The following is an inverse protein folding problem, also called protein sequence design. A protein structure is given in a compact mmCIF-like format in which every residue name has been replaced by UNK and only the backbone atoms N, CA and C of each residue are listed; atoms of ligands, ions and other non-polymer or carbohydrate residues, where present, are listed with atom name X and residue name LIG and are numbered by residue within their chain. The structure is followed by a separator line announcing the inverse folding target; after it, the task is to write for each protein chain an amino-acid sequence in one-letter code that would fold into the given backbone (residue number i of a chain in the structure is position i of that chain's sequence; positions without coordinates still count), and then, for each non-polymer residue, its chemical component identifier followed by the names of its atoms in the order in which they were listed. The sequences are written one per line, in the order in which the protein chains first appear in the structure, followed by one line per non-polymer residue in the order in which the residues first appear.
data_IF_556625063097
#
_entry.id   IF_556625063097
#
_cell.length_a   1.000
_cell.length_b   1.000
_cell.length_c   1.000
_cell.angle_alpha   90.00
_cell.angle_beta   90.00
_cell.angle_gamma   90.00
#
_symmetry.space_group_name_H-M   'P 1'
#
loop_
_entity.id
_entity.type
_entity.pdbx_description
1 polymer ?
#
# COMPACT_ATOMS: atom_id res chain seq x y z
N UNK A 1 10.39 15.77 -4.69
CA UNK A 1 10.27 14.85 -3.18
C UNK A 1 10.84 13.60 -4.27
N UNK A 2 11.41 12.44 -3.36
CA UNK A 2 11.43 11.24 -3.47
C UNK A 2 10.84 10.23 -2.92
N UNK A 3 10.00 9.78 -3.60
CA UNK A 3 9.29 8.08 -3.12
C UNK A 3 10.13 6.94 -3.36
N UNK A 4 9.85 6.60 -2.10
CA UNK A 4 10.26 4.74 -1.92
C UNK A 4 8.92 4.46 -1.95
N UNK A 5 8.56 3.01 -2.70
CA UNK A 5 7.91 2.18 -3.12
C UNK A 5 8.08 1.13 -2.36
N UNK A 6 7.54 0.35 -1.12
CA UNK A 6 8.22 -0.55 -1.04
C UNK A 6 6.87 -1.88 -1.25
N UNK A 7 7.05 -2.61 -1.79
CA UNK A 7 5.96 -3.88 -2.17
C UNK A 7 6.63 -4.69 -1.58
N UNK A 8 5.98 -5.43 -0.33
CA UNK A 8 6.37 -6.44 0.54
C UNK A 8 5.64 -7.67 0.71
N UNK A 9 6.19 -8.72 0.87
CA UNK A 9 5.25 -10.03 1.26
C UNK A 9 5.21 -9.25 2.81
N UNK A 10 3.49 -9.40 2.94
CA UNK A 10 3.43 -10.03 4.59
C UNK A 10 2.99 -10.84 5.23
N UNK A 11 3.25 -11.70 6.39
CA UNK A 11 2.95 -12.91 6.85
C UNK A 11 1.56 -12.46 7.96
N UNK A 12 0.33 -12.46 7.41
CA UNK A 12 -1.06 -12.70 8.64
C UNK A 12 -0.42 -12.77 9.86
N UNK A 13 -0.62 -11.93 10.38
CA UNK A 13 -0.45 -11.85 12.13
C UNK A 13 1.14 -11.93 12.53
N UNK A 14 1.82 -12.36 11.76
CA UNK A 14 3.15 -11.96 11.91
C UNK A 14 3.76 -10.55 12.47
N UNK A 15 3.35 -9.66 13.62
CA UNK A 15 3.55 -8.64 13.11
C UNK A 15 5.13 -8.17 14.03
N UNK A 16 5.59 -9.01 14.11
CA UNK A 16 7.00 -8.88 14.56
C UNK A 16 7.89 -9.03 13.30
N UNK A 17 7.75 -9.92 12.68
CA UNK A 17 8.30 -10.41 11.53
C UNK A 17 8.09 -9.05 10.44
N UNK A 18 6.97 -8.57 10.12
CA UNK A 18 6.27 -7.70 9.35
C UNK A 18 7.11 -6.22 9.80
N UNK A 19 7.07 -6.22 10.97
CA UNK A 19 7.84 -4.78 11.62
C UNK A 19 9.29 -4.38 11.07
N UNK A 20 10.21 -6.21 11.58
CA UNK A 20 10.97 -5.89 11.10
C UNK A 20 11.38 -5.31 9.15
N UNK A 21 10.64 -6.51 8.32
CA UNK A 21 10.55 -5.79 7.16
C UNK A 21 10.40 -4.67 7.09
N UNK A 22 9.88 -3.75 7.35
CA UNK A 22 9.05 -2.06 7.64
C UNK A 22 10.26 -1.42 7.99
N UNK A 23 11.20 -2.03 9.04
CA UNK A 23 12.51 -1.09 9.56
C UNK A 23 13.27 -1.11 8.82
N UNK A 24 13.67 -2.59 8.05
CA UNK A 24 14.54 -2.70 7.21
C UNK A 24 14.41 -1.80 6.01
N UNK A 25 13.00 -1.77 5.05
CA UNK A 25 13.12 -0.62 4.14
C UNK A 25 12.74 0.59 4.91
N UNK A 26 12.49 1.00 5.67
CA UNK A 26 12.66 2.53 6.30
C UNK A 26 14.20 2.77 6.16
N UNK A 27 15.18 2.13 6.77
CA UNK A 27 16.57 2.23 6.90
C UNK A 27 17.54 2.35 5.00
N UNK A 28 16.64 1.33 4.71
CA UNK A 28 17.03 1.65 2.94
C UNK A 28 16.74 2.51 2.84
N UNK A 29 15.72 3.14 2.74
CA UNK A 29 15.10 4.42 2.07
C UNK A 29 15.50 5.62 2.70
N UNK A 30 16.00 5.41 4.06
CA UNK A 30 17.48 6.52 4.52
C UNK A 30 18.65 6.73 4.00
N UNK A 31 19.26 5.67 3.30
CA UNK A 31 20.48 4.79 2.79
C UNK A 31 20.13 5.52 1.37
N UNK A 32 18.92 5.82 0.73
CA UNK A 32 19.01 5.81 -0.91
C UNK A 32 18.53 7.36 -0.82
N UNK A 33 18.54 8.08 0.01
CA UNK A 33 17.86 9.20 0.83
C UNK A 33 16.66 9.78 0.00
N UNK A 34 15.91 9.04 0.44
CA UNK A 34 14.53 9.45 -0.13
C UNK A 34 13.90 10.20 0.99
N UNK A 35 12.89 11.14 0.85
CA UNK A 35 11.81 12.13 1.78
C UNK A 35 11.11 10.95 2.09
N UNK A 36 10.10 10.01 1.66
CA UNK A 36 8.99 9.57 1.99
C UNK A 36 9.05 7.53 1.33
N UNK A 37 8.84 6.96 2.52
CA UNK A 37 8.77 5.56 2.08
C UNK A 37 7.00 5.18 2.02
N UNK A 38 6.37 4.53 1.53
CA UNK A 38 5.48 3.96 1.23
C UNK A 38 5.15 2.65 1.45
N UNK A 39 4.50 1.80 2.54
CA UNK A 39 3.88 0.45 2.58
C UNK A 39 2.76 0.12 2.03
N UNK A 40 2.20 -1.05 2.34
CA UNK A 40 1.21 -1.16 2.04
C UNK A 40 -0.21 -1.19 3.21
N UNK A 41 -1.70 -1.53 2.68
CA UNK A 41 -2.48 -1.48 3.21
C UNK A 41 -2.43 -2.71 4.20
N UNK A 42 -2.57 -2.50 5.69
CA UNK A 42 -2.34 -3.79 6.45
C UNK A 42 -0.80 -3.92 6.51
N UNK A 43 -0.18 -3.30 6.44
CA UNK A 43 1.24 -3.96 6.25
C UNK A 43 1.71 -4.71 7.33
N UNK A 44 1.61 -4.30 8.84
CA UNK A 44 2.06 -4.46 10.30
C UNK A 44 1.26 -5.53 10.41
N UNK A 45 0.04 -5.75 10.24
CA UNK A 45 -0.80 -7.13 10.67
C UNK A 45 -0.69 -8.29 9.78
N UNK A 46 -0.54 -7.74 8.42
CA UNK A 46 -0.65 -8.39 7.12
C UNK A 46 -1.97 -8.69 6.87
N UNK A 47 -2.42 -8.72 5.45
CA UNK A 47 -4.11 -8.78 4.76
C UNK A 47 -4.26 -10.13 4.36
N UNK A 48 -5.17 -10.44 4.52
CA UNK A 48 -6.30 -10.36 5.01
C UNK A 48 -5.98 -10.39 6.74
N UNK A 49 -6.11 -9.64 7.84
CA UNK A 49 -6.42 -10.47 9.60
C UNK A 49 -7.75 -10.81 10.00
N UNK A 50 -8.76 -10.67 9.22
CA UNK A 50 -10.13 -10.98 9.78
C UNK A 50 -10.30 -11.55 10.90
N UNK A 51 -10.60 -12.09 11.56
CA UNK A 51 -11.18 -12.65 12.81
C UNK A 51 -9.67 -12.37 14.38
N UNK A 52 -8.57 -11.85 13.63
CA UNK A 52 -7.66 -11.40 14.64
C UNK A 52 -7.62 -10.14 14.77
N UNK A 53 -8.53 -9.13 14.13
CA UNK A 53 -9.05 -7.98 14.24
C UNK A 53 -9.96 -7.88 15.38
N UNK A 54 -10.60 -8.89 15.78
CA UNK A 54 -11.74 -8.90 16.98
C UNK A 54 -10.95 -9.10 18.18
N UNK A 55 -9.24 -9.50 18.37
CA UNK A 55 -8.70 -9.59 19.20
C UNK A 55 -7.70 -8.18 20.36
N UNK A 56 -8.15 -7.60 20.85
CA UNK A 56 -8.03 -6.60 21.69
C UNK A 56 -6.21 -6.82 21.83
N UNK A 57 -5.49 -7.56 21.96
CA UNK A 57 -4.17 -8.15 22.24
C UNK A 57 -3.27 -7.54 21.29
N UNK A 58 -4.01 -8.49 20.18
CA UNK A 58 -3.50 -8.11 18.40
C UNK A 58 -3.26 -6.81 17.82
N UNK A 59 -4.54 -6.17 18.29
CA UNK A 59 -4.36 -4.60 17.82
C UNK A 59 -3.39 -4.17 19.00
N UNK A 60 -3.18 -3.84 19.75
CA UNK A 60 -2.40 -3.20 20.76
C UNK A 60 -0.76 -3.52 20.56
N UNK A 61 -0.72 -5.15 20.35
CA UNK A 61 0.73 -5.22 19.33
C UNK A 61 0.68 -4.28 17.92
N UNK A 62 0.41 -4.13 17.13
CA UNK A 62 0.13 -3.49 16.37
C UNK A 62 0.34 -2.10 16.14
N UNK A 63 0.00 -1.19 17.29
CA UNK A 63 0.22 -0.10 18.10
C UNK A 63 1.15 -0.09 18.12
N UNK A 64 1.69 -0.77 19.27
CA UNK A 64 3.27 -1.28 20.11
C UNK A 64 4.47 -1.13 19.13
N UNK A 65 3.60 -2.15 17.83
CA UNK A 65 4.85 -1.80 16.66
C UNK A 65 5.41 -1.01 15.25
N UNK A 66 4.11 0.11 15.25
CA UNK A 66 3.98 1.18 14.91
C UNK A 66 4.89 2.46 15.76
N UNK A 67 4.72 2.50 16.76
CA UNK A 67 5.68 2.94 17.55
C UNK A 67 7.42 2.86 17.42
N UNK A 68 7.72 1.67 17.20
CA UNK A 68 9.01 1.04 16.93
C UNK A 68 9.26 1.16 15.86
N UNK A 69 8.51 1.20 14.77
CA UNK A 69 8.66 1.85 13.32
C UNK A 69 8.90 3.62 13.19
N UNK A 70 7.90 4.25 13.89
CA UNK A 70 7.87 5.46 14.29
C UNK A 70 9.86 5.65 14.34
N UNK A 71 10.14 5.57 15.77
CA UNK A 71 11.47 5.50 15.90
C UNK A 71 12.13 5.92 15.22
N UNK A 72 12.32 4.63 14.18
CA UNK A 72 13.33 4.61 13.06
C UNK A 72 13.18 5.71 11.94
N UNK A 73 11.86 6.24 11.87
CA UNK A 73 11.67 7.97 10.99
C UNK A 73 12.03 8.76 11.68
N UNK A 74 12.98 9.40 11.95
CA UNK A 74 14.00 10.41 12.37
C UNK A 74 14.00 11.36 11.02
N UNK A 75 14.60 11.00 9.60
CA UNK A 75 14.95 11.51 8.67
C UNK A 75 14.29 11.25 7.23
N UNK A 76 13.50 10.23 7.67
CA UNK A 76 12.57 9.72 6.27
C UNK A 76 11.22 9.66 6.92
N UNK A 77 10.44 10.14 6.13
CA UNK A 77 9.08 10.28 6.44
C UNK A 77 8.53 9.07 6.08
N UNK A 78 7.01 8.43 6.83
CA UNK A 78 6.35 6.93 6.20
C UNK A 78 5.05 7.03 6.54
N UNK A 79 4.56 6.04 5.53
CA UNK A 79 2.57 6.12 5.80
C UNK A 79 3.11 4.47 5.45
N UNK A 80 2.43 3.76 6.21
CA UNK A 80 2.39 2.69 7.02
C UNK A 80 0.91 1.79 6.87
N UNK A 81 0.27 1.06 6.64
CA UNK A 81 -1.13 0.15 6.98
C UNK A 81 -0.82 -0.52 7.98
N UNK A 82 -1.67 -0.83 8.85
CA UNK A 82 -1.93 -1.16 9.91
C UNK A 82 -3.80 -1.02 10.50
N UNK A 83 -4.21 -1.88 11.41
CA UNK A 83 -5.34 -1.88 11.99
C UNK A 83 -5.58 -0.96 13.01
N UNK A 84 -6.79 -0.30 13.57
CA UNK A 84 -6.69 0.59 14.64
C UNK A 84 -7.72 0.27 15.34
N UNK A 85 -7.95 -0.06 16.40
CA UNK A 85 -9.01 0.53 17.50
C UNK A 85 -9.91 0.90 17.84
N UNK A 86 -10.67 2.11 17.40
CA UNK A 86 -11.30 3.32 17.63
C UNK A 86 -12.57 2.59 18.63
N UNK A 87 -13.46 4.16 18.94
CA UNK A 87 -14.52 4.15 19.57
C UNK A 87 -15.43 3.42 18.69
N UNK A 88 -15.42 3.55 17.55
CA UNK A 88 -16.53 3.17 16.86
C UNK A 88 -16.58 1.51 15.93
N UNK A 89 -15.60 0.90 16.39
CA UNK A 89 -14.75 -0.23 16.09
C UNK A 89 -13.13 -0.43 15.32
N UNK A 90 -12.63 -1.41 15.08
CA UNK A 90 -11.67 -1.32 14.31
C UNK A 90 -11.59 -0.68 12.64
N UNK A 91 -10.70 -0.23 12.61
CA UNK A 91 -10.96 0.31 11.39
C UNK A 91 -9.34 -0.10 10.26
N UNK A 92 -9.09 0.01 9.29
CA UNK A 92 -7.90 -0.28 8.51
C UNK A 92 -7.78 1.39 7.99
N UNK A 93 -6.33 1.77 8.52
CA UNK A 93 -5.95 2.88 8.45
C UNK A 93 -4.38 3.02 7.90
N UNK A 94 -4.02 4.29 7.44
CA UNK A 94 -2.89 4.71 7.40
C UNK A 94 -2.20 5.56 8.21
N UNK A 95 -1.01 5.37 8.39
CA UNK A 95 -0.71 6.32 9.74
C UNK A 95 0.63 6.77 8.75
N UNK A 96 0.72 8.32 8.75
CA UNK A 96 1.71 8.94 8.34
C UNK A 96 2.85 9.47 9.92
N UNK A 97 3.67 8.82 9.39
CA UNK A 97 4.87 9.39 10.37
C UNK A 97 6.31 10.56 9.84
N UNK A 98 6.48 10.97 11.05
CA UNK A 98 7.24 12.25 10.36
C UNK A 98 8.07 12.64 11.79
N UNK A 99 9.34 12.76 11.50
CA UNK A 99 9.98 13.18 12.30
C UNK A 99 9.91 12.19 13.50
N UNK A 100 10.02 10.75 13.40
CA UNK A 100 10.08 10.12 14.29
C UNK A 100 8.72 9.95 15.19
N UNK A 101 7.96 10.30 15.02
CA UNK A 101 6.29 10.18 15.34
C UNK A 101 5.32 10.09 14.12
N UNK A 102 3.74 9.50 14.95
CA UNK A 102 2.40 9.24 14.15
C UNK A 102 2.10 11.15 14.55
N UNK A 103 1.67 11.57 12.94
CA UNK A 103 1.57 12.68 13.11
C UNK A 103 -0.26 13.01 12.64
N UNK A 104 -0.52 11.29 11.90
CA UNK A 104 -1.80 11.53 10.93
C UNK A 104 -2.22 9.96 11.09
N UNK A 105 -3.51 9.83 11.12
CA UNK A 105 -4.08 8.56 10.97
C UNK A 105 -5.18 8.85 9.91
N UNK A 106 -5.45 8.10 8.56
CA UNK A 106 -6.11 8.03 7.75
C UNK A 106 -6.90 6.67 7.45
N UNK A 107 -8.47 6.62 7.95
CA UNK A 107 -8.74 5.24 7.79
C UNK A 107 -9.28 4.99 6.72
N UNK A 108 -9.69 4.09 5.91
CA UNK A 108 -10.63 3.16 4.90
C UNK A 108 -12.10 3.26 4.67
N UNK A 109 -12.75 4.45 4.33
CA UNK A 109 -14.24 4.47 4.28
C UNK A 109 -15.22 3.42 2.96
N UNK A 110 -14.73 2.79 2.19
CA UNK A 110 -15.27 2.11 1.63
C UNK A 110 -14.74 0.15 2.00
N UNK A 111 -15.30 -0.33 2.44
CA UNK A 111 -14.94 -1.94 2.80
C UNK A 111 -16.11 -2.60 1.71
N UNK A 112 -15.45 -2.90 0.51
CA UNK A 112 -15.95 -3.41 -0.57
C UNK A 112 -15.52 -4.94 -0.79
N UNK A 113 -14.86 -5.36 0.82
CA UNK A 113 -14.70 -6.93 0.51
C UNK A 113 -15.87 -7.73 1.57
N UNK A 114 -16.29 -8.53 1.33
CA UNK A 114 -17.74 -8.88 1.50
C UNK A 114 -17.21 -9.39 3.03
N UNK A 115 -16.20 -10.09 2.91
CA UNK A 115 -15.77 -10.79 4.55
C UNK A 115 -15.07 -9.51 5.50
N UNK A 116 -14.84 -8.88 4.88
CA UNK A 116 -13.94 -7.57 5.81
C UNK A 116 -15.25 -7.02 6.21
N UNK A 117 -15.90 -6.72 5.57
CA UNK A 117 -17.33 -6.36 6.81
C UNK A 117 -17.93 -6.69 8.31
N UNK A 118 -17.94 -7.78 8.70
CA UNK A 118 -17.54 -8.31 10.08
C UNK A 118 -16.64 -7.83 10.47
N UNK A 119 -15.70 -7.27 10.36
CA UNK A 119 -14.72 -7.00 11.05
C UNK A 119 -13.79 -5.51 11.08
N UNK A 120 -14.54 -4.46 9.91
CA UNK A 120 -13.93 -3.81 9.98
C UNK A 120 -15.28 -2.56 10.01
N UNK A 121 -15.05 -1.01 10.54
CA UNK A 121 -15.66 -0.58 10.63
C UNK A 121 -15.72 0.85 9.36
N UNK A 122 -16.18 1.19 8.60
CA UNK A 122 -15.61 2.36 7.78
C UNK A 122 -15.53 3.36 8.77
N UNK A 123 -14.29 4.44 8.19
CA UNK A 123 -13.93 5.27 8.88
C UNK A 123 -14.46 6.73 7.84
N UNK A 124 -13.76 7.65 7.88
CA UNK A 124 -13.73 9.29 7.02
C UNK A 124 -13.61 9.34 5.85
N UNK A 125 -12.58 8.38 5.35
CA UNK A 125 -11.84 7.79 3.82
C UNK A 125 -10.27 9.41 3.83
N UNK A 126 -10.73 9.43 2.53
CA UNK A 126 -9.42 10.53 2.48
C UNK A 126 -9.43 11.55 2.70
N UNK A 127 -8.18 11.51 3.30
CA UNK A 127 -7.63 12.87 3.90
C UNK A 127 -6.06 13.65 3.66
N UNK A 128 -6.25 14.56 3.64
CA UNK A 128 -5.12 16.02 3.04
C UNK A 128 -3.73 16.12 4.06
N UNK A 129 -3.13 16.09 3.75
CA UNK A 129 -1.84 15.85 4.68
C UNK A 129 -0.86 16.57 3.73
N UNK A 130 0.15 17.14 4.45
CA UNK A 130 1.48 17.80 3.92
C UNK A 130 2.65 17.24 4.25
N UNK A 131 3.24 16.96 3.05
CA UNK A 131 4.57 16.22 3.04
C UNK A 131 5.83 16.25 2.09
N UNK A 132 6.70 17.06 3.36
CA UNK A 132 8.01 17.73 2.98
C UNK A 132 7.55 18.56 2.14
N UNK A 133 6.34 19.74 2.29
CA UNK A 133 5.75 21.13 1.51
C UNK A 133 4.96 20.15 0.68
N UNK A 134 4.85 18.81 0.06
CA UNK A 134 3.71 18.89 -0.91
C UNK A 134 2.69 18.60 -0.71
N UNK A 135 1.34 18.85 -1.02
CA UNK A 135 0.09 19.26 -0.43
C UNK A 135 -0.10 17.73 -1.04
N UNK A 136 -0.67 16.48 -0.56
CA UNK A 136 -1.00 14.69 -0.63
C UNK A 136 -2.41 14.93 -0.07
N UNK A 137 -2.60 14.07 -1.03
CA UNK A 137 -3.99 13.24 -0.42
C UNK A 137 -4.22 11.40 -0.25
N UNK A 138 -4.05 11.35 0.69
CA UNK A 138 -4.14 9.78 1.16
C UNK A 138 -5.17 9.00 1.67
N UNK A 139 -5.18 8.35 0.59
CA UNK A 139 -5.82 7.14 0.42
C UNK A 139 -5.76 5.55 0.83
N UNK A 140 -6.64 5.00 1.28
CA UNK A 140 -6.59 3.13 1.88
C UNK A 140 -7.60 2.81 0.80
N UNK A 141 -7.13 1.55 0.53
CA UNK A 141 -7.78 -0.01 -0.02
C UNK A 141 -8.64 0.63 -1.82
N UNK A 142 -9.76 0.23 -1.76
CA UNK A 142 -10.90 0.58 -2.87
C UNK A 142 -10.83 2.05 -2.85
N UNK A 143 -10.93 2.92 -1.71
CA UNK A 143 -11.38 4.06 -1.63
C UNK A 143 -10.97 4.91 -2.73
N UNK A 144 -9.70 4.76 -3.38
CA UNK A 144 -9.28 5.40 -4.70
C UNK A 144 -10.32 5.01 -5.43
N UNK A 145 -11.13 3.86 -5.98
CA UNK A 145 -12.34 3.69 -7.00
C UNK A 145 -13.20 4.63 -6.68
N UNK A 146 -13.37 4.87 -5.90
CA UNK A 146 -14.73 5.71 -5.15
C UNK A 146 -14.74 6.83 -4.64
N UNK A 147 -13.31 7.64 -4.43
CA UNK A 147 -13.37 8.63 -4.16
C UNK A 147 -13.37 10.13 -5.77
N UNK A 148 -14.52 11.10 -5.50
CA UNK A 148 -14.95 11.83 -7.04
C UNK A 148 -13.69 12.47 -7.20
N UNK A 149 -13.35 13.79 -6.20
CA UNK A 149 -12.90 14.50 -6.48
C UNK A 149 -11.74 15.06 -5.00
N UNK A 150 -10.96 15.37 -5.83
CA UNK A 150 -9.23 15.59 -4.93
C UNK A 150 -9.59 17.42 -4.76
N UNK A 151 -9.60 17.90 -3.87
CA UNK A 151 -9.13 19.37 -3.90
C UNK A 151 -7.91 19.56 -5.00
N UNK A 152 -8.15 21.07 -5.35
CA UNK A 152 -7.61 21.37 -6.48
C UNK A 152 -5.63 21.51 -6.03
N UNK A 153 -5.21 21.62 -4.63
CA UNK A 153 -4.20 22.12 -4.22
C UNK A 153 -3.51 20.79 -4.32
N UNK A 154 -4.22 19.67 -4.14
CA UNK A 154 -3.17 18.84 -4.17
C UNK A 154 -2.44 18.20 -5.12
N UNK A 155 -1.28 17.70 -5.32
CA UNK A 155 -0.30 17.80 -6.29
C UNK A 155 -0.03 15.87 -6.05
N UNK A 156 -0.21 15.45 -5.59
CA UNK A 156 -0.09 13.93 -5.06
C UNK A 156 -1.03 13.30 -4.99
N UNK A 157 -1.32 11.86 -5.05
CA UNK A 157 -2.52 10.91 -4.50
C UNK A 157 -1.72 9.82 -3.99
N UNK A 158 -1.91 9.48 -2.79
CA UNK A 158 -1.19 7.93 -2.42
C UNK A 158 -1.67 6.95 -1.50
N UNK A 159 -1.91 6.20 -2.32
CA UNK A 159 -2.56 4.75 -2.14
C UNK A 159 -1.98 3.93 -1.78
N UNK A 160 -2.04 3.39 -0.41
CA UNK A 160 -2.13 2.56 0.02
C UNK A 160 -2.87 1.15 -0.08
N UNK A 161 -2.62 0.20 -0.05
CA UNK A 161 -3.43 -1.03 -0.97
C UNK A 161 -3.49 -2.65 -0.55
N UNK A 162 -4.58 -3.23 0.07
CA UNK A 162 -3.99 -4.94 0.02
C UNK A 162 -4.74 -5.39 -1.15
N UNK A 163 -4.96 -5.26 -2.30
CA UNK A 163 -5.79 -5.62 -3.54
C UNK A 163 -4.94 -7.02 -4.11
N UNK A 164 -6.30 -7.68 -3.89
CA UNK A 164 -5.59 -9.33 -4.49
C UNK A 164 -5.84 -9.62 -5.87
N UNK A 165 -4.89 -9.87 -6.17
CA UNK A 165 -5.15 -10.44 -7.76
C UNK A 165 -6.14 -11.35 -8.07
N UNK A 166 -6.58 -10.63 -9.50
CA UNK A 166 -8.07 -10.97 -10.41
C UNK A 166 -7.57 -11.00 -11.94
N UNK A 167 -8.00 -11.88 -12.45
CA UNK A 167 -7.96 -11.93 -14.17
C UNK A 167 -8.65 -10.75 -14.38
N UNK A 168 -7.73 -10.00 -15.17
CA UNK A 168 -8.06 -8.90 -15.90
C UNK A 168 -8.31 -7.56 -14.75
N UNK A 169 -8.46 -7.60 -14.30
CA UNK A 169 -7.89 -6.55 -13.10
C UNK A 169 -6.82 -5.65 -13.25
N UNK A 170 -5.97 -5.86 -13.52
CA UNK A 170 -4.94 -4.72 -13.79
C UNK A 170 -5.04 -3.51 -14.52
N UNK A 171 -5.74 -4.00 -15.70
CA UNK A 171 -6.19 -3.21 -16.91
C UNK A 171 -7.47 -2.19 -16.03
N UNK A 172 -8.00 -2.24 -15.02
CA UNK A 172 -8.63 -1.50 -14.81
C UNK A 172 -8.51 -1.04 -13.73
N UNK A 173 -7.73 -1.53 -12.67
CA UNK A 173 -6.91 -0.68 -11.84
C UNK A 173 -5.89 0.66 -12.48
N UNK A 174 -5.37 0.86 -13.74
CA UNK A 174 -4.19 1.36 -13.90
C UNK A 174 -5.22 2.20 -15.14
N UNK A 175 -6.22 1.89 -15.42
CA UNK A 175 -7.31 3.04 -16.69
C UNK A 175 -7.59 4.22 -15.38
N UNK A 176 -8.07 3.54 -14.06
CA UNK A 176 -8.87 4.55 -12.84
C UNK A 176 -7.56 5.24 -12.67
N UNK A 177 -6.21 4.85 -12.08
CA UNK A 177 -5.10 5.43 -11.85
C UNK A 177 -4.71 6.38 -12.86
N UNK A 178 -4.70 6.47 -14.10
CA UNK A 178 -4.17 7.09 -15.44
C UNK A 178 -5.90 8.38 -15.46
N UNK A 179 -7.05 7.77 -15.39
CA UNK A 179 -7.92 8.75 -15.67
C UNK A 179 -7.93 9.62 -13.91
N UNK A 180 -7.46 9.34 -13.08
CA UNK A 180 -7.14 10.50 -11.72
C UNK A 180 -5.87 10.79 -12.09
N UNK A 181 -4.99 10.56 -13.06
CA UNK A 181 -3.80 11.28 -13.02
C UNK A 181 -3.66 12.42 -14.23
N UNK A 182 -3.86 12.06 -15.23
CA UNK A 182 -4.62 12.94 -16.10
C UNK A 182 -5.37 13.65 -16.06
N UNK A 183 -6.86 13.21 -15.44
CA UNK A 183 -7.81 14.68 -15.73
C UNK A 183 -8.01 15.47 -14.75
N UNK A 184 -7.58 14.98 -13.86
CA UNK A 184 -7.56 15.49 -12.06
C UNK A 184 -5.90 16.82 -12.19
N UNK A 185 -5.31 15.74 -12.88
CA UNK A 185 -3.60 16.88 -12.57
C UNK A 185 -2.90 16.40 -12.03
N UNK A 186 -3.24 14.81 -11.21
CA UNK A 186 -2.22 14.61 -10.28
C UNK A 186 -1.55 13.75 -10.47
N UNK A 187 -0.25 13.67 -9.65
CA UNK A 187 1.01 11.99 -9.61
C UNK A 187 -0.02 11.09 -8.73
N UNK A 188 -0.03 9.98 -9.22
CA UNK A 188 -0.92 8.89 -8.26
C UNK A 188 0.74 7.81 -8.18
N UNK A 189 0.44 7.89 -6.76
CA UNK A 189 1.54 6.86 -5.79
C UNK A 189 0.35 5.67 -5.84
N UNK A 190 1.04 4.27 -6.25
CA UNK A 190 -0.27 3.15 -5.55
C UNK A 190 0.87 2.23 -4.80
N UNK A 191 0.81 2.06 -3.81
CA UNK A 191 1.40 0.74 -3.20
C UNK A 191 0.40 -0.23 -3.07
N UNK A 192 0.93 -1.69 -3.44
CA UNK A 192 -0.19 -2.95 -3.21
C UNK A 192 1.30 -3.39 -2.23
N UNK A 193 0.66 -4.74 -1.47
CA UNK A 193 1.43 -6.22 -1.11
C UNK A 193 1.53 -7.29 -2.01
N UNK A 194 1.91 -7.70 -1.83
CA UNK A 194 2.74 -9.30 -2.93
C UNK A 194 2.48 -10.41 -1.87
N UNK A 195 2.14 -11.51 -2.63
CA UNK A 195 2.59 -12.63 -1.60
C UNK A 195 0.95 -13.74 -1.59
N UNK A 196 1.24 -14.83 -1.36
CA UNK A 196 -0.03 -15.61 -0.74
C UNK A 196 -0.65 -15.61 0.59
N UNK A 197 -1.89 -15.45 1.46
CA UNK A 197 -1.99 -15.36 2.02
C UNK A 197 -3.77 -15.96 2.26
N UNK A 198 -3.74 -17.11 3.08
CA UNK A 198 -5.12 -17.61 3.22
C UNK A 198 -5.50 -18.25 1.98
N UNK A 199 -6.25 -18.33 1.54
CA UNK A 199 -7.04 -18.39 -0.09
C UNK A 199 -6.77 -17.14 -1.12
N UNK A 200 -6.09 -16.10 -0.93
CA UNK A 200 -5.92 -14.77 -1.91
C UNK A 200 -4.20 -15.02 -1.99
N UNK A 201 -4.42 -13.95 -3.49
CA UNK A 201 -2.93 -14.35 -4.15
C UNK A 201 -2.97 -12.52 -4.38
N UNK A 202 -1.90 -12.11 -3.82
CA UNK A 202 -1.69 -10.57 -3.90
C UNK A 202 -0.23 -10.27 -5.17
N UNK A 203 -0.96 -9.22 -6.32
CA UNK A 203 0.06 -9.61 -7.58
C UNK A 203 1.13 -8.35 -7.30
N UNK A 204 0.93 -7.78 -6.01
CA UNK A 204 1.94 -6.73 -5.87
C UNK A 204 1.42 -5.25 -7.13
N UNK A 205 2.50 -5.29 -8.34
CA UNK A 205 2.45 -4.37 -9.36
C UNK A 205 1.80 -3.05 -8.77
N UNK A 206 3.10 -2.50 -7.51
CA UNK A 206 2.52 -1.27 -7.29
C UNK A 206 3.12 -0.12 -8.40
N UNK A 207 2.52 1.35 -8.48
CA UNK A 207 3.44 2.04 -9.65
C UNK A 207 2.92 3.44 -9.51
N UNK A 208 3.30 4.17 -10.22
CA UNK A 208 3.34 5.91 -9.92
C UNK A 208 2.67 6.48 -11.39
N UNK A 209 2.17 6.71 -11.44
CA UNK A 209 1.39 7.61 -13.15
C UNK A 209 2.21 8.85 -12.69
N UNK A 210 2.50 10.08 -13.45
CA UNK A 210 2.64 11.32 -13.56
C UNK A 210 1.46 11.88 -14.09
N UNK A 211 1.29 12.91 -13.44
CA UNK A 211 0.07 14.13 -13.61
C UNK A 211 -0.60 14.46 -15.18
N UNK A 212 0.25 13.82 -16.32
CA UNK A 212 0.48 13.34 -17.62
C UNK A 212 -0.56 12.39 -17.53
N UNK A 213 -1.01 10.80 -16.92
CA UNK A 213 -1.07 9.75 -17.35
C UNK A 213 -0.06 8.83 -17.69
N UNK A 214 1.17 9.45 -17.56
CA UNK A 214 2.05 8.22 -17.77
C UNK A 214 2.16 7.43 -16.71
N UNK A 215 2.52 6.19 -17.40
CA UNK A 215 3.16 5.47 -15.96
C UNK A 215 4.83 5.36 -16.44
N UNK A 216 5.27 6.09 -14.63
CA UNK A 216 6.65 6.49 -14.71
C UNK A 216 7.60 4.81 -13.99
N UNK A 217 6.86 4.53 -12.84
CA UNK A 217 7.42 3.51 -12.31
C UNK A 217 6.16 2.17 -12.72
N UNK A 218 6.90 1.03 -12.42
CA UNK A 218 6.00 -0.31 -12.25
C UNK A 218 6.76 -1.25 -11.58
N UNK A 219 6.40 -1.80 -9.96
CA UNK A 219 7.21 -2.85 -9.14
C UNK A 219 6.64 -4.02 -10.27
N UNK A 220 7.32 -5.07 -9.78
CA UNK A 220 7.14 -6.22 -10.57
C UNK A 220 6.10 -7.38 -9.97
N UNK A 221 5.57 -7.71 -10.73
CA UNK A 221 4.73 -9.09 -10.28
C UNK A 221 4.65 -10.21 -9.43
N UNK A 222 4.32 -10.35 -8.55
CA UNK A 222 4.23 -12.06 -7.64
C UNK A 222 5.85 -11.98 -6.79
N UNK A 223 6.34 -10.77 -6.65
CA UNK A 223 7.52 -10.97 -5.87
C UNK A 223 7.39 -9.32 -5.56
N UNK A 224 8.44 -9.45 -4.38
CA UNK A 224 8.74 -8.25 -3.67
C UNK A 224 10.10 -7.17 -4.12
N UNK A 225 9.81 -6.02 -4.03
CA UNK A 225 10.18 -4.83 -5.27
C UNK A 225 10.47 -3.25 -3.90
N UNK A 226 11.57 -2.96 -4.27
CA UNK A 226 11.66 -1.56 -3.54
C UNK A 226 12.20 -0.71 -4.49
N UNK A 227 11.22 0.60 -4.78
CA UNK A 227 11.75 1.54 -5.84
C UNK A 227 11.77 2.75 -5.93
N UNK A 228 12.36 3.56 -5.70
CA UNK A 228 12.54 5.11 -5.69
C UNK A 228 12.36 5.59 -6.92
N UNK A 229 11.21 6.90 -6.77
CA UNK A 229 10.95 7.67 -7.72
C UNK A 229 10.67 9.35 -7.09
N UNK A 230 11.37 9.84 -8.22
CA UNK A 230 11.58 11.36 -8.04
C UNK A 230 10.32 11.98 -8.60
N UNK A 231 9.57 13.09 -8.18
CA UNK A 231 8.68 13.78 -8.49
C UNK A 231 8.93 14.65 -9.27
N UNK A 232 10.44 15.38 -9.19
CA UNK A 232 10.81 16.26 -10.05
C UNK A 232 11.44 15.93 -10.83
N UNK A 233 12.03 14.79 -11.15
CA UNK A 233 12.58 14.35 -12.21
C UNK A 233 12.00 12.97 -12.60
N UNK A 234 11.20 12.46 -12.82
CA UNK A 234 10.62 11.44 -13.30
C UNK A 234 11.17 10.69 -14.42
N UNK A 235 12.22 10.38 -14.55
CA UNK A 235 12.90 9.75 -15.73
C UNK A 235 11.64 8.23 -16.06
N UNK A 236 11.34 8.32 -17.38
CA UNK A 236 10.46 6.90 -17.58
C UNK A 236 11.06 6.21 -18.00
N UNK A 237 10.77 5.01 -17.19
CA UNK A 237 11.21 3.58 -17.76
C UNK A 237 10.31 2.71 -17.96
N UNK A 238 9.33 2.81 -18.41
CA UNK A 238 7.47 1.56 -18.27
C UNK A 238 7.21 2.43 -19.69
N UNK A 239 7.10 1.31 -20.65
CA UNK A 239 6.12 1.63 -21.60
C UNK A 239 5.02 1.79 -21.21
N UNK A 240 4.20 0.28 -21.11
CA UNK A 240 3.26 -0.29 -21.08
C UNK A 240 2.53 -1.08 -19.32
N UNK A 241 1.57 -1.30 -19.31
CA UNK A 241 1.29 -1.99 -18.14
C UNK A 241 0.92 -3.43 -19.34
N UNK A 242 1.30 -4.44 -18.76
CA UNK A 242 1.37 -5.69 -19.37
C UNK A 242 -0.40 -6.40 -19.21
N UNK A 243 -0.90 -6.26 -20.44
CA UNK A 243 -2.53 -6.66 -20.34
C UNK A 243 -2.67 -7.64 -21.71
N UNK A 244 -1.67 -8.05 -22.44
CA UNK A 244 -2.09 -9.14 -23.35
C UNK A 244 -2.47 -10.55 -23.10
N UNK A 245 -2.99 -10.93 -23.86
CA UNK A 245 -4.06 -12.49 -23.46
C UNK A 245 -2.62 -13.64 -23.07
N UNK A 246 -1.65 -13.21 -23.58
CA UNK A 246 -0.37 -14.11 -23.10
C UNK A 246 0.59 -13.39 -21.49
N UNK A 247 0.31 -12.60 -21.34
CA UNK A 247 0.70 -11.51 -20.25
C UNK A 247 -0.47 -12.38 -19.12
N UNK A 248 -1.77 -12.77 -19.19
CA UNK A 248 -2.94 -12.80 -18.80
C UNK A 248 -2.35 -14.66 -18.11
N UNK A 249 -1.91 -15.33 -19.03
CA UNK A 249 -1.97 -16.90 -18.44
C UNK A 249 -0.75 -16.78 -17.94
N UNK A 250 0.39 -15.93 -17.90
CA UNK A 250 1.22 -15.97 -17.18
C UNK A 250 1.53 -15.50 -16.24
N UNK A 251 0.37 -14.49 -15.86
CA UNK A 251 0.00 -14.16 -14.36
C UNK A 251 -0.56 -14.93 -13.77
N UNK A 252 -1.77 -15.70 -14.13
CA UNK A 252 -2.56 -17.09 -13.42
C UNK A 252 -1.16 -17.97 -12.85
N UNK A 253 -0.27 -18.35 -14.05
CA UNK A 253 0.81 -19.58 -13.67
C UNK A 253 1.33 -19.15 -12.44
N UNK A 254 1.88 -17.49 -12.48
CA UNK A 254 2.50 -16.52 -11.06
C UNK A 254 1.82 -16.67 -10.20
N UNK A 255 0.45 -16.47 -10.24
CA UNK A 255 -0.33 -16.61 -8.99
C UNK A 255 -0.78 -17.58 -8.39
N UNK A 256 -0.34 -19.14 -8.89
CA UNK A 256 -0.57 -20.34 -8.62
C UNK A 256 0.83 -20.93 -7.47
N UNK A 257 2.10 -19.95 -8.60
CA UNK A 257 3.28 -20.37 -8.05
C UNK A 257 3.53 -19.80 -6.70
N UNK A 258 2.80 -18.55 -6.55
CA UNK A 258 3.29 -17.54 -5.30
C UNK A 258 2.43 -18.04 -4.58
N UNK A 259 1.05 -18.25 -4.61
CA UNK A 259 0.04 -19.28 -3.51
C UNK A 259 0.84 -20.24 -2.75
N UNK A 260 1.15 -21.13 -3.94
CA UNK A 260 1.81 -22.18 -3.39
C UNK A 260 2.85 -22.30 -2.98
N UNK A 261 3.78 -21.48 -3.22
CA UNK A 261 5.33 -21.09 -2.40
C UNK A 261 4.94 -20.71 -1.20
N UNK A 262 4.26 -19.91 -0.55
CA UNK A 262 4.03 -18.80 0.35
C UNK A 262 3.37 -20.13 1.22
N UNK A 263 2.05 -20.65 0.90
CA UNK A 263 1.73 -21.76 1.59
C UNK A 263 2.62 -22.65 2.66
N UNK A 264 3.50 -23.42 1.49
CA UNK A 264 4.66 -24.12 1.67
C UNK A 264 5.49 -23.61 2.61
N UNK A 265 5.60 -22.30 2.49
CA UNK A 265 6.54 -21.82 3.60
C UNK A 265 5.83 -21.69 4.71
N UNK A 266 4.77 -21.32 5.04
CA UNK A 266 4.24 -21.47 6.30
C UNK A 266 4.12 -23.03 7.28
N UNK A 267 4.17 -23.89 6.30
CA UNK A 267 4.25 -25.52 6.84
C UNK A 267 4.99 -25.59 6.75
N UNK A 268 6.61 -25.12 6.87
CA UNK A 268 7.65 -25.60 6.76
C UNK A 268 8.23 -26.55 5.60
N UNK A 269 8.37 -26.76 4.71
CA UNK A 269 8.39 -27.34 3.25
C UNK A 269 9.03 -26.02 2.35
#
# INVERSE_FOLDING_TARGET
MKIALAQLNYTVGDVAGNTNKIIESVRRAKAEGTDLVVFAEQAISGAPSFDLLRKNPFLEQCEDALMRIAAECDTVDAIVGLPILTKEGTISAAALIQQGRVVRYVGKQNITVRRELGFLTPSKGCEYVTIRGCRCALVVGDDLFHTPDFDKSVETVINIHARRYRKGDLSRRYDVIRNIAYVKGKNVVMVNQVGGATELVYDGMSGVMDNRGKLVRLLKSFEEDFQVFDTENPACSVESVPVSVNDRTRFIYEAACCGLRDFLSLIHI
#
